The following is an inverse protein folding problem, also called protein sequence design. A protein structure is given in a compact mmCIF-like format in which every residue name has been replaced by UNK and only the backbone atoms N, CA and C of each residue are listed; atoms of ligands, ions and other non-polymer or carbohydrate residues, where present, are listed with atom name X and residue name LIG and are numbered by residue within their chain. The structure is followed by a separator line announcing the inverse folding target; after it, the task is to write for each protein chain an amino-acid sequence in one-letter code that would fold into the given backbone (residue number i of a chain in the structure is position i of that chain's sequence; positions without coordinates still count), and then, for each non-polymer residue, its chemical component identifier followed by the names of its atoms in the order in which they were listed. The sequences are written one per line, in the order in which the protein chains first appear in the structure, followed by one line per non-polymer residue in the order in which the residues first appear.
data_IF_242566212924
#
_entry.id   IF_242566212924
#
_cell.length_a   1.000
_cell.length_b   1.000
_cell.length_c   1.000
_cell.angle_alpha   90.00
_cell.angle_beta   90.00
_cell.angle_gamma   90.00
#
_symmetry.space_group_name_H-M   'P 1'
#
loop_
_entity.id
_entity.type
_entity.pdbx_description
1 polymer ?
#
# COMPACT_ATOMS: atom_id res chain seq x y z
N UNK A 1 1.94 -12.09 17.97
CA UNK A 1 3.38 -11.54 17.25
C UNK A 1 3.97 -12.57 16.62
N UNK A 2 4.40 -12.75 15.44
CA UNK A 2 4.96 -13.84 14.60
C UNK A 2 6.26 -13.67 15.75
N UNK A 3 6.91 -14.96 15.81
CA UNK A 3 8.12 -15.39 16.32
C UNK A 3 9.50 -15.06 16.06
N UNK A 4 9.65 -14.44 14.64
CA UNK A 4 10.48 -13.30 13.82
C UNK A 4 10.41 -13.27 12.47
N UNK A 5 10.72 -11.55 12.58
CA UNK A 5 10.29 -11.24 10.98
C UNK A 5 11.52 -11.31 9.86
N UNK A 6 11.04 -12.43 9.07
CA UNK A 6 11.93 -12.59 8.19
C UNK A 6 11.64 -11.32 6.72
N UNK A 7 10.78 -10.78 6.89
CA UNK A 7 10.81 -9.56 5.33
C UNK A 7 9.19 -8.87 6.08
N UNK A 8 10.05 -7.38 5.63
CA UNK A 8 9.69 -6.39 5.61
C UNK A 8 9.11 -5.37 4.27
N UNK A 9 8.25 -4.90 4.10
CA UNK A 9 8.35 -3.84 2.91
C UNK A 9 6.95 -3.04 3.15
N UNK A 10 7.20 -1.75 2.75
CA UNK A 10 6.49 -0.32 2.51
C UNK A 10 5.22 -0.61 1.23
N UNK A 11 4.37 -0.43 1.43
CA UNK A 11 3.12 -0.57 0.38
C UNK A 11 3.17 1.04 0.11
N UNK A 12 1.91 1.24 -1.06
CA UNK A 12 1.46 2.26 -1.45
C UNK A 12 0.15 2.40 -1.03
N UNK A 13 -1.12 3.49 -1.07
CA UNK A 13 -2.55 3.71 -0.43
C UNK A 13 -3.15 2.63 -2.19
N UNK A 14 -2.63 2.83 -2.97
CA UNK A 14 -3.26 2.02 -3.68
C UNK A 14 -3.39 0.55 -3.47
N UNK A 15 -2.25 -0.53 -3.05
CA UNK A 15 -2.21 -1.23 -2.62
C UNK A 15 -2.56 -1.88 -1.48
N UNK A 16 -2.58 -0.80 -0.45
CA UNK A 16 -3.54 -0.50 1.13
C UNK A 16 -5.16 -1.03 0.72
N UNK A 17 -5.70 -0.59 -0.19
CA UNK A 17 -6.89 -0.47 -0.61
C UNK A 17 -6.87 -1.51 -1.52
N UNK A 18 -6.21 -2.21 -2.43
CA UNK A 18 -6.57 -3.44 -2.86
C UNK A 18 -6.42 -4.75 -1.32
N UNK A 19 -5.58 -4.89 -0.56
CA UNK A 19 -5.33 -5.70 0.52
C UNK A 19 -6.93 -5.63 1.30
N UNK A 20 -6.72 -4.32 1.25
CA UNK A 20 -8.35 -4.73 2.30
C UNK A 20 -9.90 -4.80 1.93
N UNK A 21 -10.10 -4.41 0.39
CA UNK A 21 -10.65 -4.65 -0.40
C UNK A 21 -10.68 -6.08 -0.51
N UNK A 22 -10.36 -7.31 -0.26
CA UNK A 22 -9.32 -8.54 -0.74
C UNK A 22 -10.04 -8.90 1.40
N UNK A 23 -9.61 -8.84 1.64
CA UNK A 23 -10.01 -8.84 3.49
C UNK A 23 -10.95 -8.95 3.37
N UNK A 24 -11.76 -7.50 2.87
CA UNK A 24 -13.56 -7.69 2.99
C UNK A 24 -14.75 -8.78 2.63
N UNK A 25 -13.89 -8.97 1.23
CA UNK A 25 -14.53 -10.96 0.52
C UNK A 25 -14.57 -11.62 1.61
N UNK A 26 -13.33 -11.86 2.77
CA UNK A 26 -13.17 -12.85 3.79
C UNK A 26 -14.36 -12.88 4.88
N UNK A 27 -14.74 -11.59 5.32
CA UNK A 27 -15.69 -11.44 6.16
C UNK A 27 -15.56 -9.80 6.72
N UNK A 28 -16.49 -9.38 7.58
CA UNK A 28 -16.39 -8.19 8.22
C UNK A 28 -15.10 -7.39 8.53
N UNK A 29 -14.66 -6.50 8.23
CA UNK A 29 -13.52 -5.53 8.57
C UNK A 29 -13.73 -5.05 10.03
N UNK A 30 -13.06 -4.44 10.91
CA UNK A 30 -12.95 -3.84 11.89
C UNK A 30 -13.27 -2.39 11.69
N UNK A 31 -14.02 -1.69 12.71
CA UNK A 31 -13.77 -0.21 12.15
C UNK A 31 -12.71 0.65 12.11
N UNK A 32 -11.42 0.21 12.30
CA UNK A 32 -9.97 1.02 11.99
C UNK A 32 -9.78 0.14 10.87
N UNK A 33 -10.20 -1.49 10.44
CA UNK A 33 -9.70 -1.20 8.61
C UNK A 33 -10.60 -0.77 7.54
N UNK A 34 -11.96 -0.44 8.37
CA UNK A 34 -12.53 0.54 7.37
C UNK A 34 -12.59 1.81 7.23
N UNK A 35 -12.33 2.25 8.32
CA UNK A 35 -11.73 3.75 8.43
C UNK A 35 -10.32 3.67 7.10
N UNK A 36 -9.58 3.01 7.80
CA UNK A 36 -8.21 2.45 6.47
C UNK A 36 -8.55 2.59 4.86
N UNK A 37 -9.72 1.71 4.98
CA UNK A 37 -10.08 1.15 3.47
C UNK A 37 -10.73 2.69 2.84
N UNK A 38 -11.66 3.58 3.77
CA UNK A 38 -11.98 4.63 3.36
C UNK A 38 -10.82 5.66 2.77
N UNK A 39 -10.19 5.52 3.92
CA UNK A 39 -8.68 6.55 3.59
C UNK A 39 -8.49 6.02 2.24
N UNK A 40 -7.61 4.78 2.38
CA UNK A 40 -6.79 4.42 1.21
C UNK A 40 -8.02 4.61 -0.36
N UNK A 41 -8.99 4.31 -0.15
CA UNK A 41 -10.09 4.73 -1.15
C UNK A 41 -10.42 5.71 -1.60
N UNK A 42 -10.42 7.24 -1.12
CA UNK A 42 -9.92 8.69 -1.39
C UNK A 42 -9.11 8.92 -1.82
N UNK A 43 -8.07 8.65 -1.20
CA UNK A 43 -6.63 8.94 -1.67
C UNK A 43 -5.83 7.73 -2.78
N UNK A 44 -6.31 7.01 -3.15
CA UNK A 44 -5.71 6.09 -3.99
C UNK A 44 -5.89 7.12 -5.51
N UNK A 45 -4.87 7.54 -6.33
CA UNK A 45 -4.76 8.05 -6.99
C UNK A 45 -4.45 7.41 -8.37
N UNK A 46 -4.28 5.75 -8.53
CA UNK A 46 -3.98 4.97 -9.28
C UNK A 46 -4.43 4.11 -8.72
N UNK A 47 -4.45 3.31 -10.28
CA UNK A 47 -4.44 1.56 -10.42
C UNK A 47 -3.01 0.63 -9.14
N UNK A 48 -3.60 -0.25 -8.60
CA UNK A 48 -2.42 -0.88 -7.39
C UNK A 48 -1.31 -1.47 -8.80
N UNK A 49 -1.35 -2.03 -9.59
CA UNK A 49 -0.41 -2.35 -10.62
C UNK A 49 0.28 -0.90 -11.25
N UNK A 50 -0.02 0.04 -10.92
CA UNK A 50 0.35 1.30 -11.47
C UNK A 50 1.43 1.55 -10.32
N UNK A 51 0.76 1.78 -9.40
CA UNK A 51 1.75 2.36 -8.52
C UNK A 51 3.10 1.69 -8.56
N UNK A 52 3.14 -0.22 -8.19
CA UNK A 52 3.89 -0.79 -7.90
C UNK A 52 5.03 -0.48 -8.87
N UNK A 53 4.66 -0.23 -10.28
CA UNK A 53 5.55 0.33 -10.88
C UNK A 53 6.22 1.61 -11.18
N UNK A 54 5.58 2.63 -10.37
CA UNK A 54 6.19 3.43 -10.60
C UNK A 54 7.08 3.68 -9.10
N UNK A 55 7.00 3.10 -7.53
CA UNK A 55 8.04 2.76 -7.17
C UNK A 55 8.86 1.65 -7.34
N UNK A 56 8.92 0.77 -7.91
CA UNK A 56 10.36 0.79 -8.59
C UNK A 56 10.73 1.10 -9.65
N UNK A 57 10.38 1.81 -10.32
CA UNK A 57 10.88 3.07 -11.11
C UNK A 57 11.79 4.20 -10.28
N UNK A 58 11.10 4.75 -9.90
CA UNK A 58 11.63 5.62 -8.57
C UNK A 58 12.77 5.13 -7.49
N UNK A 59 12.76 3.85 -7.35
CA UNK A 59 14.02 3.25 -6.50
C UNK A 59 14.91 2.90 -7.34
N UNK A 60 14.70 2.63 -8.80
CA UNK A 60 15.81 2.39 -9.81
C UNK A 60 16.67 3.43 -9.98
N UNK A 61 15.45 4.21 -10.72
CA UNK A 61 16.09 5.46 -11.77
C UNK A 61 16.58 6.67 -10.91
N UNK A 62 16.07 6.71 -9.72
CA UNK A 62 16.86 8.12 -8.92
C UNK A 62 16.98 7.61 -8.02
N UNK A 63 17.63 6.23 -7.48
CA UNK A 63 17.94 5.65 -6.09
C UNK A 63 17.49 6.14 -4.70
N UNK A 64 15.85 6.70 -4.87
CA UNK A 64 14.91 6.47 -3.34
C UNK A 64 15.03 5.19 -2.95
N UNK A 65 15.05 5.45 -1.40
CA UNK A 65 14.41 4.08 -0.70
C UNK A 65 12.66 4.15 -0.78
N UNK A 66 12.97 2.67 -0.25
CA UNK A 66 11.54 1.87 -0.66
C UNK A 66 10.21 3.28 0.38
N UNK A 67 10.85 3.64 1.11
CA UNK A 67 9.52 4.40 2.32
C UNK A 67 9.43 5.94 1.38
N UNK A 68 11.03 6.13 0.88
CA UNK A 68 10.59 7.99 0.37
C UNK A 68 9.82 7.71 -1.67
N UNK A 69 9.92 6.53 -2.13
CA UNK A 69 9.22 6.08 -3.33
C UNK A 69 7.70 6.12 -2.87
N UNK A 70 7.78 4.76 -1.92
CA UNK A 70 5.89 4.98 -1.56
C UNK A 70 5.64 6.04 -1.32
N UNK A 71 5.92 7.00 0.11
CA UNK A 71 5.38 8.53 0.18
C UNK A 71 5.17 9.25 -1.09
N UNK A 72 6.15 9.21 -2.49
CA UNK A 72 5.75 10.11 -3.26
C UNK A 72 4.92 9.27 -4.73
N UNK A 73 4.43 8.56 -4.45
CA UNK A 73 3.91 7.70 -5.15
C UNK A 73 2.09 8.23 -4.02
N UNK A 74 2.40 8.11 -3.23
CA UNK A 74 0.91 8.37 -1.85
C UNK A 74 0.47 9.95 -2.26
N UNK A 75 1.34 10.73 -2.10
CA UNK A 75 1.15 12.57 -2.15
C UNK A 75 0.37 12.81 -3.64
#
# INVERSE_FOLDING_TARGET
MPKEIISEEEITLPQVKKVLTQRAKEGELSFQQSITLEHASSFSKMAPAVSIKLVEKLMKDYKLSRAQAVQTVNI
#
